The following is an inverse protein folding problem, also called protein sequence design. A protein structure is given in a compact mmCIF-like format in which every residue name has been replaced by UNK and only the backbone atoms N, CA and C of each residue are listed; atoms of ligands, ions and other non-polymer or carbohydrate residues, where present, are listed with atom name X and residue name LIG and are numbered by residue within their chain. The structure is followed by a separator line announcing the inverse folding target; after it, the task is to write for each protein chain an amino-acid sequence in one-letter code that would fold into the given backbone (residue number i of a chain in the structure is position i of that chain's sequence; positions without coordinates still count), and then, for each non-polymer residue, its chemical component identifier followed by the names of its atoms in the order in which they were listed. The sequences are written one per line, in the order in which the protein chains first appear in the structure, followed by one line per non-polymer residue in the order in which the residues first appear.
data_IF_363670311814
#
_entry.id   IF_363670311814
#
_cell.length_a   1.000
_cell.length_b   1.000
_cell.length_c   1.000
_cell.angle_alpha   90.00
_cell.angle_beta   90.00
_cell.angle_gamma   90.00
#
_symmetry.space_group_name_H-M   'P 1'
#
loop_
_entity.id
_entity.type
_entity.pdbx_description
1 polymer ?
#
# COMPACT_ATOMS: atom_id res chain seq x y z
N UNK A 1 1.89 -11.85 2.43
CA UNK A 1 2.25 -13.33 2.40
C UNK A 1 2.02 -13.70 0.77
N UNK A 2 3.25 -14.23 0.12
CA UNK A 2 2.28 -14.39 -1.07
C UNK A 2 3.37 -15.88 -1.45
N UNK A 3 2.58 -17.05 -1.79
CA UNK A 3 2.80 -18.27 -2.52
C UNK A 3 2.10 -19.01 -3.05
N UNK A 4 2.53 -20.14 -3.87
CA UNK A 4 3.37 -20.94 -3.78
C UNK A 4 3.98 -20.94 -5.95
N UNK A 5 5.16 -20.69 -6.40
CA UNK A 5 5.60 -20.97 -7.55
C UNK A 5 6.95 -21.72 -6.88
N UNK A 6 7.04 -22.64 -7.51
CA UNK A 6 8.76 -23.46 -7.43
C UNK A 6 9.72 -22.74 -8.32
N UNK A 7 10.47 -21.97 -7.69
CA UNK A 7 12.03 -21.90 -7.73
C UNK A 7 12.72 -20.59 -6.84
N UNK A 8 12.70 -20.75 -5.54
CA UNK A 8 13.81 -19.87 -4.68
C UNK A 8 12.47 -18.03 -4.33
N UNK A 9 12.43 -18.52 -3.25
CA UNK A 9 11.96 -17.78 -2.51
C UNK A 9 12.97 -16.22 -2.87
N UNK A 10 12.26 -15.37 -3.34
CA UNK A 10 12.77 -13.86 -3.71
C UNK A 10 11.99 -13.10 -3.34
N UNK A 11 12.98 -12.40 -1.67
CA UNK A 11 12.44 -11.73 -0.97
C UNK A 11 11.96 -10.29 -1.15
N UNK A 12 10.93 -9.60 -1.00
CA UNK A 12 10.38 -7.88 -1.61
C UNK A 12 9.82 -7.12 -0.54
N UNK A 13 10.27 -7.38 0.49
CA UNK A 13 10.11 -6.63 1.94
C UNK A 13 8.84 -6.29 2.47
N UNK A 14 7.81 -6.93 2.16
CA UNK A 14 6.47 -6.76 2.60
C UNK A 14 5.65 -8.13 3.20
N UNK A 15 6.56 -8.79 3.22
CA UNK A 15 6.15 -10.51 4.22
C UNK A 15 7.64 -10.93 4.92
N UNK A 16 7.98 -10.95 5.16
CA UNK A 16 8.99 -12.27 6.27
C UNK A 16 8.10 -13.59 6.67
N UNK A 17 8.59 -14.52 6.52
CA UNK A 17 8.25 -15.99 7.08
C UNK A 17 9.41 -15.89 7.86
N UNK A 18 9.72 -15.31 8.94
CA UNK A 18 11.08 -15.73 9.61
C UNK A 18 10.23 -15.42 11.25
N UNK A 19 10.13 -15.72 12.36
CA UNK A 19 9.64 -15.73 13.17
C UNK A 19 10.65 -14.48 13.62
N UNK A 20 10.37 -13.18 14.24
CA UNK A 20 10.64 -12.13 14.83
C UNK A 20 12.27 -11.90 14.24
N UNK A 21 12.34 -11.53 13.20
CA UNK A 21 13.66 -10.77 12.71
C UNK A 21 13.30 -10.10 11.09
N UNK A 22 14.15 -9.14 11.43
CA UNK A 22 14.13 -7.97 10.10
C UNK A 22 15.55 -8.54 9.57
N UNK A 23 15.87 -8.54 8.19
CA UNK A 23 16.39 -8.51 7.54
C UNK A 23 18.04 -8.10 7.77
N UNK A 24 18.27 -7.36 9.04
CA UNK A 24 19.10 -7.17 9.39
C UNK A 24 19.92 -8.36 10.52
N UNK A 25 18.84 -9.10 10.73
CA UNK A 25 18.91 -10.08 12.36
C UNK A 25 18.54 -9.51 13.41
N UNK A 26 18.32 -7.88 13.65
CA UNK A 26 17.72 -7.75 14.49
C UNK A 26 16.27 -7.83 15.16
N UNK A 27 15.81 -8.37 16.32
CA UNK A 27 14.24 -9.23 16.52
C UNK A 27 13.67 -7.65 16.54
N UNK A 28 12.68 -7.26 15.10
CA UNK A 28 12.20 -6.56 15.53
C UNK A 28 10.67 -6.85 15.09
N UNK A 29 9.31 -6.47 15.41
CA UNK A 29 8.23 -6.91 15.62
C UNK A 29 7.37 -6.38 14.61
N UNK A 30 6.43 -6.78 13.75
CA UNK A 30 5.35 -6.41 12.83
C UNK A 30 4.83 -5.41 13.32
N UNK A 31 5.17 -4.03 12.47
CA UNK A 31 3.40 -3.45 12.69
C UNK A 31 2.50 -2.95 11.39
N UNK A 32 1.47 -2.38 11.43
CA UNK A 32 0.75 -1.65 10.80
C UNK A 32 1.23 -0.58 10.28
N UNK A 33 1.10 -0.29 8.84
CA UNK A 33 1.77 0.41 7.89
C UNK A 33 0.09 1.06 7.39
N UNK A 34 -0.03 2.45 7.09
CA UNK A 34 -0.19 2.87 6.70
C UNK A 34 -0.09 3.88 5.11
N UNK A 35 -0.52 2.78 4.23
CA UNK A 35 0.20 3.15 2.47
C UNK A 35 -0.15 4.44 2.50
N UNK A 36 -1.57 5.25 2.74
CA UNK A 36 -1.49 6.62 2.68
C UNK A 36 -1.32 7.06 4.06
N UNK A 37 -0.05 7.63 4.18
CA UNK A 37 0.34 7.82 5.67
C UNK A 37 -0.47 8.57 6.53
N UNK A 38 -0.76 8.79 8.19
CA UNK A 38 -1.30 9.41 8.50
C UNK A 38 -1.14 10.94 8.64
N UNK A 39 -0.43 11.61 8.60
CA UNK A 39 0.35 12.52 8.70
C UNK A 39 -0.19 13.81 7.39
N UNK A 40 -0.28 12.86 6.11
CA UNK A 40 -0.57 12.95 5.23
C UNK A 40 -2.17 13.42 4.66
N UNK A 41 -3.23 13.10 5.63
CA UNK A 41 -4.71 13.30 5.71
C UNK A 41 -4.89 14.87 5.88
N UNK A 42 -5.96 15.30 5.43
CA UNK A 42 -6.60 16.16 5.77
C UNK A 42 -7.04 16.85 6.98
N UNK A 43 -7.22 18.08 7.20
CA UNK A 43 -7.79 18.40 9.01
C UNK A 43 -9.36 18.05 9.37
N UNK A 44 -9.07 16.82 10.14
CA UNK A 44 -10.55 16.49 10.71
C UNK A 44 -10.42 14.73 10.61
N UNK A 45 -10.95 14.67 11.91
CA UNK A 45 -11.54 13.31 12.87
C UNK A 45 -10.52 12.35 12.42
N UNK A 46 -9.35 12.59 13.20
CA UNK A 46 -8.00 11.23 13.22
C UNK A 46 -8.07 10.47 14.58
N UNK A 47 -9.45 10.04 15.06
CA UNK A 47 -9.40 9.24 15.77
C UNK A 47 -11.18 8.50 15.78
N UNK A 48 -11.08 7.38 15.45
CA UNK A 48 -12.02 6.14 15.53
C UNK A 48 -12.19 5.99 16.62
N UNK A 49 -13.23 6.43 16.93
CA UNK A 49 -14.08 5.67 17.88
C UNK A 49 -14.83 4.07 17.99
N UNK A 50 -15.37 3.58 18.58
CA UNK A 50 -15.79 2.17 18.27
C UNK A 50 -17.26 2.71 17.71
N UNK A 51 -17.51 3.40 17.61
CA UNK A 51 -19.09 4.29 16.63
C UNK A 51 -18.43 4.67 15.69
N UNK A 52 -17.53 4.74 15.09
CA UNK A 52 -17.01 5.67 13.84
C UNK A 52 -15.60 5.31 13.40
N UNK A 53 -15.79 4.76 11.93
CA UNK A 53 -14.56 3.81 11.02
C UNK A 53 -14.64 5.40 10.39
N UNK A 54 -13.01 5.63 10.95
CA UNK A 54 -12.02 6.49 10.72
C UNK A 54 -11.46 6.41 9.70
N UNK A 55 -10.55 6.94 9.03
CA UNK A 55 -9.71 6.98 7.34
C UNK A 55 -8.23 6.18 7.72
N UNK A 56 -8.40 6.29 9.39
CA UNK A 56 -7.27 5.43 9.51
C UNK A 56 -7.32 3.97 10.26
N UNK A 57 -8.80 3.91 10.44
CA UNK A 57 -9.16 2.23 10.60
C UNK A 57 -9.27 1.54 9.53
N UNK A 58 -9.60 2.14 8.01
CA UNK A 58 -9.58 1.59 7.26
C UNK A 58 -8.74 0.37 6.33
N UNK A 59 -9.11 -0.57 6.42
CA UNK A 59 -8.49 -1.73 6.45
C UNK A 59 -7.85 -1.78 5.44
N UNK A 60 -8.61 -1.39 4.09
CA UNK A 60 -7.85 -1.55 2.64
C UNK A 60 -6.58 -0.57 2.51
N UNK A 61 -6.33 0.54 3.64
CA UNK A 61 -5.17 1.34 3.57
C UNK A 61 -4.22 0.42 4.71
N UNK A 62 -4.23 -0.20 5.46
CA UNK A 62 -3.41 -1.44 6.42
C UNK A 62 -2.90 -2.14 5.61
N UNK A 63 -1.35 -2.06 5.74
CA UNK A 63 -0.47 -3.43 5.77
C UNK A 63 0.37 -3.50 6.37
N UNK A 64 0.30 -5.07 6.97
CA UNK A 64 1.27 -5.24 7.45
C UNK A 64 3.26 -5.00 6.96
N UNK A 65 3.72 -4.59 8.02
CA UNK A 65 5.24 -4.29 7.34
C UNK A 65 5.75 -4.54 8.04
N UNK A 66 7.47 -4.36 7.89
CA UNK A 66 8.48 -4.54 9.15
C UNK A 66 8.74 -3.08 9.44
N UNK A 67 9.17 -2.77 10.94
CA UNK A 67 9.07 -1.88 11.51
C UNK A 67 10.08 -1.00 11.10
N UNK A 68 11.35 -1.04 9.95
CA UNK A 68 12.53 -0.64 9.83
C UNK A 68 11.99 -0.30 8.22
N UNK A 69 11.15 -0.85 7.34
CA UNK A 69 10.88 -0.90 6.42
C UNK A 69 9.90 0.67 6.80
N UNK A 70 9.02 0.34 7.29
CA UNK A 70 7.84 1.47 7.71
C UNK A 70 8.44 2.13 8.56
N UNK A 71 9.26 2.77 9.14
CA UNK A 71 9.83 3.72 10.17
C UNK A 71 10.85 4.50 8.41
N UNK A 72 11.55 3.82 7.66
CA UNK A 72 12.25 4.46 6.75
C UNK A 72 11.67 4.84 5.53
N UNK A 73 9.95 4.10 5.32
CA UNK A 73 9.15 4.60 4.75
C UNK A 73 8.81 6.10 5.13
N UNK A 74 8.28 5.99 5.95
CA UNK A 74 7.98 6.82 6.67
C UNK A 74 6.70 7.95 5.73
N UNK A 75 6.85 9.59 5.85
CA UNK A 75 5.57 9.94 4.80
C UNK A 75 6.14 10.36 3.45
N UNK A 76 7.45 9.44 3.26
CA UNK A 76 7.87 9.82 2.10
C UNK A 76 6.90 9.75 0.91
N UNK A 77 6.73 10.83 -0.50
CA UNK A 77 6.49 10.45 -1.92
C UNK A 77 7.24 8.92 -2.45
N UNK A 78 6.01 8.71 -2.99
CA UNK A 78 5.90 7.28 -3.60
C UNK A 78 6.34 7.94 -5.32
N UNK A 79 7.31 7.35 -5.16
CA UNK A 79 7.97 7.14 -7.16
C UNK A 79 8.50 6.53 -7.96
N UNK A 80 8.08 6.62 -9.40
CA UNK A 80 8.56 5.39 -9.94
C UNK A 80 10.42 4.58 -9.97
N UNK A 81 10.38 3.71 -10.18
CA UNK A 81 11.82 2.95 -9.89
C UNK A 81 12.93 3.41 -9.66
N UNK A 82 13.30 3.29 -8.77
CA UNK A 82 14.95 4.19 -8.74
C UNK A 82 16.08 2.85 -8.37
N UNK A 83 17.23 3.29 -9.18
CA UNK A 83 18.41 2.41 -9.01
C UNK A 83 18.64 2.26 -7.69
N UNK A 84 18.20 1.95 -6.52
CA UNK A 84 18.32 1.21 -5.34
C UNK A 84 18.88 -0.14 -5.69
N UNK A 85 20.04 -0.62 -5.28
CA UNK A 85 20.71 -1.53 -5.06
C UNK A 85 20.02 -2.68 -4.84
N UNK A 86 18.70 -2.37 -4.38
CA UNK A 86 18.17 -3.49 -3.44
C UNK A 86 16.81 -3.76 -4.41
N UNK A 87 16.36 -2.91 -5.58
CA UNK A 87 15.10 -2.82 -6.17
C UNK A 87 13.87 -2.09 -5.63
N UNK A 88 13.96 -1.87 -4.02
CA UNK A 88 12.72 -1.16 -3.31
C UNK A 88 13.73 -0.38 -2.28
N UNK A 89 12.96 0.60 -1.93
CA UNK A 89 13.31 0.96 -0.95
C UNK A 89 13.40 2.79 -0.44
N UNK A 90 14.22 3.28 -0.18
CA UNK A 90 14.11 4.77 0.17
C UNK A 90 15.02 5.59 -0.77
N UNK A 91 14.97 6.56 -1.54
CA UNK A 91 15.88 7.59 -2.50
C UNK A 91 15.76 9.08 -2.16
N UNK A 92 16.55 9.72 -1.43
CA UNK A 92 16.17 11.20 -1.06
C UNK A 92 15.47 11.64 -0.61
N UNK A 93 14.51 11.12 0.46
CA UNK A 93 13.51 11.09 0.66
C UNK A 93 12.26 10.35 -0.03
N UNK A 94 12.33 9.80 -0.95
CA UNK A 94 11.12 9.31 -1.93
C UNK A 94 11.21 8.00 -1.76
N UNK A 95 10.16 6.89 -1.49
CA UNK A 95 9.92 6.24 -1.86
C UNK A 95 9.55 4.74 -2.95
N UNK A 96 10.09 4.23 -3.59
CA UNK A 96 9.84 2.94 -4.23
C UNK A 96 9.25 1.21 -3.37
N UNK A 97 8.37 1.44 -3.41
CA UNK A 97 7.62 -0.01 -2.64
C UNK A 97 7.94 -1.47 -3.67
N UNK A 98 8.53 -1.52 -4.29
CA UNK A 98 9.30 -2.32 -5.53
C UNK A 98 8.21 -3.13 -6.56
N UNK A 99 8.75 -3.81 -7.49
CA UNK A 99 8.05 -4.11 -8.85
C UNK A 99 6.87 -4.89 -8.43
N UNK A 100 6.89 -6.07 -7.64
CA UNK A 100 5.43 -6.94 -6.92
C UNK A 100 4.60 -6.21 -6.19
N UNK A 101 4.94 -4.90 -5.79
CA UNK A 101 4.12 -4.01 -4.39
C UNK A 101 3.50 -2.66 -5.63
N UNK A 102 3.77 -2.53 -6.63
CA UNK A 102 3.80 -0.94 -7.13
C UNK A 102 2.15 -1.01 -7.34
N UNK A 103 1.77 -1.95 -8.22
CA UNK A 103 0.16 -2.10 -8.50
C UNK A 103 -0.94 -2.39 -7.02
N UNK A 104 -0.45 -2.84 -6.02
CA UNK A 104 -1.10 -2.64 -4.69
C UNK A 104 -1.29 -1.58 -4.55
N UNK A 105 0.31 -1.08 -3.93
CA UNK A 105 -0.01 0.59 -3.73
C UNK A 105 -0.90 1.68 -4.27
N UNK A 106 -0.49 1.52 -6.08
CA UNK A 106 -1.43 2.17 -6.83
C UNK A 106 -2.96 1.51 -6.64
N UNK A 107 -3.70 0.60 -6.32
CA UNK A 107 -5.03 0.92 -6.11
C UNK A 107 -5.19 0.91 -4.89
N UNK A 108 -4.47 1.08 -3.71
CA UNK A 108 -5.06 1.23 -2.46
C UNK A 108 -5.15 3.02 -2.57
N UNK A 109 -4.23 3.76 -3.19
CA UNK A 109 -4.43 4.71 -3.35
C UNK A 109 -5.32 5.64 -3.74
N UNK A 110 -5.84 4.88 -4.93
CA UNK A 110 -6.98 5.09 -5.91
C UNK A 110 -8.32 5.10 -5.13
N UNK A 111 -8.48 4.25 -4.42
CA UNK A 111 -9.51 3.70 -3.38
C UNK A 111 -9.78 4.90 -2.26
N UNK A 112 -8.59 5.14 -1.70
CA UNK A 112 -8.17 6.18 -0.56
C UNK A 112 -8.85 7.54 -1.25
N UNK A 113 -8.62 8.00 -2.05
CA UNK A 113 -8.71 9.13 -2.99
C UNK A 113 -10.19 9.39 -3.46
N UNK A 114 -10.49 8.23 -3.98
CA UNK A 114 -11.97 7.90 -4.26
C UNK A 114 -13.33 8.03 -2.70
N UNK A 115 -13.20 7.16 -2.19
CA UNK A 115 -13.93 6.69 -0.65
C UNK A 115 -13.44 8.10 0.01
N UNK A 116 -12.80 9.07 0.47
CA UNK A 116 -12.07 10.02 1.46
C UNK A 116 -11.60 11.11 0.45
N UNK A 117 -12.01 11.54 -0.78
CA UNK A 117 -11.40 12.57 -1.43
C UNK A 117 -11.20 13.74 -1.01
N UNK A 118 -12.21 14.28 -0.34
CA UNK A 118 -11.80 15.38 1.17
C UNK A 118 -10.83 15.56 1.60
N UNK A 119 -10.22 14.83 2.06
CA UNK A 119 -9.68 13.93 3.40
C UNK A 119 -7.95 13.87 2.97
N UNK A 120 -8.13 13.57 1.26
CA UNK A 120 -6.89 12.88 0.90
C UNK A 120 -7.06 13.93 -0.58
N UNK A 121 -5.37 13.85 -1.49
CA UNK A 121 -5.01 14.57 -2.28
C UNK A 121 -3.86 13.98 -2.42
N UNK A 122 -3.98 13.19 -4.11
CA UNK A 122 -2.83 12.45 -4.61
C UNK A 122 -1.77 13.17 -4.47
N UNK A 123 -1.52 14.76 -5.07
CA UNK A 123 -0.84 15.04 -5.36
C UNK A 123 0.52 15.51 -3.83
N UNK A 124 -0.20 15.11 -2.83
CA UNK A 124 0.59 15.29 -1.41
C UNK A 124 1.16 13.97 -0.73
N UNK A 125 0.94 13.01 -1.41
CA UNK A 125 1.55 10.93 -1.41
C UNK A 125 2.11 10.37 -3.08
N UNK A 126 2.41 11.04 -3.82
CA UNK A 126 3.10 10.93 -5.05
C UNK A 126 1.93 11.46 -6.41
N UNK A 127 2.92 10.88 -7.61
CA UNK A 127 2.00 11.89 -8.99
C UNK A 127 1.19 10.72 -9.24
N UNK A 128 -0.13 11.15 -9.94
CA UNK A 128 -0.93 10.44 -10.72
C UNK A 128 -0.75 9.66 -11.46
N UNK A 129 -0.04 10.55 -12.55
CA UNK A 129 0.26 9.26 -13.63
C UNK A 129 1.43 8.02 -12.91
N UNK A 130 2.19 8.03 -12.29
CA UNK A 130 3.02 7.04 -11.74
C UNK A 130 2.17 6.13 -11.18
N UNK A 131 0.88 5.99 -10.43
CA UNK A 131 -0.15 5.28 -9.80
C UNK A 131 -0.57 4.51 -11.02
N UNK A 132 -0.90 5.19 -11.87
CA UNK A 132 -1.91 4.79 -13.16
C UNK A 132 -0.84 3.68 -13.99
N UNK A 133 0.72 4.18 -14.16
CA UNK A 133 1.60 3.38 -14.47
C UNK A 133 1.75 1.99 -13.98
N UNK A 134 1.78 2.20 -12.57
CA UNK A 134 1.99 1.13 -11.64
C UNK A 134 0.93 0.00 -11.24
N UNK A 135 -0.65 0.74 -11.59
CA UNK A 135 -1.52 0.03 -12.15
C UNK A 135 -1.52 -0.87 -13.00
N UNK A 136 -0.63 -0.25 -14.23
CA UNK A 136 -0.50 -1.13 -15.69
C UNK A 136 -0.15 -2.29 -15.37
N UNK A 137 1.33 -1.94 -14.93
CA UNK A 137 2.55 -2.84 -14.94
C UNK A 137 2.51 -4.06 -14.18
N UNK A 138 1.84 -3.71 -13.17
CA UNK A 138 1.37 -4.71 -12.42
C UNK A 138 -0.04 -5.22 -11.24
N UNK A 139 -0.54 -5.83 -12.40
CA UNK A 139 -1.90 -6.06 -12.92
C UNK A 139 -2.59 -6.92 -11.54
N UNK A 140 -4.07 -6.44 -11.22
CA UNK A 140 -4.46 -7.25 -9.76
C UNK A 140 -3.86 -8.72 -9.59
N UNK A 141 -3.91 -9.47 -8.60
CA UNK A 141 -3.37 -10.97 -8.44
C UNK A 141 -4.15 -11.54 -7.21
N UNK A 142 -4.26 -12.84 -6.98
CA UNK A 142 -4.90 -13.76 -5.92
C UNK A 142 -4.94 -12.85 -4.87
N UNK A 143 -3.71 -12.71 -4.36
CA UNK A 143 -3.32 -12.36 -2.99
C UNK A 143 -4.41 -10.86 -2.78
N UNK A 144 -4.32 -10.18 -3.20
CA UNK A 144 -5.09 -8.81 -3.28
C UNK A 144 -6.75 -9.21 -3.57
N UNK A 145 -7.20 -9.64 -4.31
CA UNK A 145 -8.38 -10.72 -4.20
C UNK A 145 -9.07 -11.55 -3.18
N UNK A 146 -7.92 -12.26 -2.57
CA UNK A 146 -8.26 -12.93 -1.12
C UNK A 146 -8.12 -11.72 0.21
N UNK A 147 -7.57 -10.95 -0.11
CA UNK A 147 -7.39 -9.39 1.06
C UNK A 147 -8.74 -8.67 0.91
N UNK A 148 -8.87 -8.41 -0.22
CA UNK A 148 -10.83 -7.69 -0.64
C UNK A 148 -11.45 -8.18 0.02
N UNK A 149 -11.77 -9.57 -0.37
CA UNK A 149 -12.75 -10.36 0.26
C UNK A 149 -12.59 -10.84 1.63
N UNK A 150 -11.07 -10.87 2.13
CA UNK A 150 -11.07 -10.89 3.89
C UNK A 150 -11.70 -9.38 4.41
N UNK A 151 -11.49 -8.41 3.86
CA UNK A 151 -11.52 -7.27 4.20
C UNK A 151 -13.23 -6.76 4.42
N UNK A 152 -13.95 -7.45 3.57
CA UNK A 152 -15.52 -7.37 2.81
C UNK A 152 -16.17 -7.92 4.37
N UNK A 153 -15.60 -9.11 4.84
CA UNK A 153 -16.03 -9.45 5.56
C UNK A 153 -16.08 -8.95 6.67
N UNK A 154 -14.95 -8.33 7.12
CA UNK A 154 -14.90 -7.30 8.33
C UNK A 154 -16.37 -6.20 8.73
N UNK A 155 -15.29 -5.71 7.34
CA UNK A 155 -15.58 -3.89 7.31
C UNK A 155 -16.98 -3.76 6.16
N UNK A 156 -16.88 -4.93 5.33
CA UNK A 156 -18.54 -4.66 4.59
C UNK A 156 -18.18 -3.86 3.57
N UNK A 157 -17.16 -3.24 3.21
CA UNK A 157 -17.08 -2.39 2.02
C UNK A 157 -15.50 -3.15 0.82
N UNK A 158 -15.35 -2.71 -0.10
CA UNK A 158 -14.76 -3.78 -1.13
C UNK A 158 -13.70 -2.26 -1.55
N UNK A 159 -12.69 -2.99 -1.95
CA UNK A 159 -11.86 -1.70 -3.05
C UNK A 159 -12.07 -1.98 -4.65
N UNK A 160 -13.17 -0.97 -5.09
CA UNK A 160 -13.75 -1.42 -6.50
C UNK A 160 -12.50 -1.67 -7.86
N UNK A 161 -11.03 -1.06 -7.26
CA UNK A 161 -9.55 -1.48 -8.12
C UNK A 161 -9.48 -2.07 -8.39
N UNK A 162 -9.83 -3.43 -7.15
CA UNK A 162 -9.61 -5.02 -7.00
C UNK A 162 -10.33 -5.71 -7.86
N UNK A 163 -11.67 -5.28 -7.64
CA UNK A 163 -13.20 -6.03 -7.95
C UNK A 163 -12.98 -5.44 -9.68
N UNK A 164 -13.25 -4.51 -9.97
CA UNK A 164 -13.04 -3.91 -11.52
C UNK A 164 -11.69 -2.85 -11.93
N UNK A 165 -10.54 -3.57 -12.13
CA UNK A 165 -8.78 -2.54 -12.39
C UNK A 165 -9.29 -2.04 -13.23
N UNK A 166 -10.49 -1.83 -14.44
CA UNK A 166 -10.57 -0.65 -15.79
C UNK A 166 -11.30 0.38 -15.47
N UNK A 167 -11.72 0.51 -13.57
CA UNK A 167 -12.30 2.03 -13.30
C UNK A 167 -11.28 2.70 -13.29
N UNK A 168 -10.17 2.23 -13.12
CA UNK A 168 -8.41 3.12 -13.38
C UNK A 168 -8.44 3.95 -13.94
N UNK A 169 -9.22 3.82 -15.41
CA UNK A 169 -9.12 4.32 -16.73
C UNK A 169 -10.14 4.81 -16.97
N UNK A 170 -10.91 4.45 -16.83
CA UNK A 170 -12.46 5.17 -16.75
C UNK A 170 -12.57 6.66 -15.83
N UNK A 171 -11.77 6.70 -14.69
CA UNK A 171 -11.47 7.77 -13.73
C UNK A 171 -10.54 8.65 -13.79
N UNK A 172 -9.64 7.84 -14.05
CA UNK A 172 -8.00 8.74 -14.47
C UNK A 172 -7.49 8.93 -15.55
N UNK A 173 -8.12 7.92 -16.31
CA UNK A 173 -7.80 8.27 -18.16
C UNK A 173 -7.91 9.62 -18.66
N UNK A 174 -6.78 9.85 -19.72
CA UNK A 174 -7.45 10.88 -20.24
C UNK A 174 -7.54 10.81 -21.54
#
# INVERSE_FOLDING_TARGET
MRTPNDSGFQFDGYALPIWDANKDGTQSTWNREHVWAKSLFGTGNYDPSNSTRGIDADLHNLRAADTNVNSTRGNNLFINQVYVAEGFGNYSGKWYPGDHHRGDVARIIFYMDIRWGSLTNISKIGDLQTFIEWHKADPVDEFEIYRNNKIYEYQHNRNPFIDHPELVDMIYGN
#
